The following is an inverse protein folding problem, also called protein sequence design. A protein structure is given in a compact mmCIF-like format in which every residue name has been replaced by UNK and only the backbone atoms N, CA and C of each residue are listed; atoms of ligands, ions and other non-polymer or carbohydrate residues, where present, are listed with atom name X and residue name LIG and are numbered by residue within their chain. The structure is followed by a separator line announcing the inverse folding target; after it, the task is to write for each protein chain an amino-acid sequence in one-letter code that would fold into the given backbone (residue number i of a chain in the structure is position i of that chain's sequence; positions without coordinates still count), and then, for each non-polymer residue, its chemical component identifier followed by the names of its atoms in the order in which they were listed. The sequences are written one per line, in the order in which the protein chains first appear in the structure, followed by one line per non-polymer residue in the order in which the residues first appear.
data_IF_510326453227
#
_entry.id   IF_510326453227
#
_cell.length_a   1.000
_cell.length_b   1.000
_cell.length_c   1.000
_cell.angle_alpha   90.00
_cell.angle_beta   90.00
_cell.angle_gamma   90.00
#
_symmetry.space_group_name_H-M   'P 1'
#
loop_
_entity.id
_entity.type
_entity.pdbx_description
1 polymer ?
#
# COMPACT_ATOMS: atom_id res chain seq x y z
N UNK A 1 14.73 21.59 1.67
CA UNK A 1 13.42 22.19 1.36
C UNK A 1 12.70 21.43 0.23
N UNK A 2 13.31 21.07 -0.39
CA UNK A 2 12.08 20.21 -1.87
C UNK A 2 11.86 19.12 -1.20
N UNK A 3 12.34 18.38 -0.02
CA UNK A 3 11.96 16.78 0.58
C UNK A 3 10.63 16.96 1.69
N UNK A 4 10.52 18.23 1.88
CA UNK A 4 9.66 18.89 3.14
C UNK A 4 8.05 18.65 2.28
N UNK A 5 8.39 19.84 0.79
CA UNK A 5 7.20 20.10 -0.16
C UNK A 5 6.44 18.95 -0.87
N UNK A 6 7.50 18.03 -1.36
CA UNK A 6 7.57 16.34 -1.45
C UNK A 6 6.76 15.64 -0.84
N UNK A 7 6.90 15.69 0.55
CA UNK A 7 6.22 14.49 1.61
C UNK A 7 4.72 16.03 1.76
N UNK A 8 4.64 16.93 1.82
CA UNK A 8 3.60 17.96 1.93
C UNK A 8 2.68 17.34 0.53
N UNK A 9 2.94 17.13 -0.65
CA UNK A 9 2.35 17.47 -1.62
C UNK A 9 1.85 15.74 -1.18
N UNK A 10 2.95 14.34 -1.29
CA UNK A 10 2.37 13.65 -1.20
C UNK A 10 1.20 12.97 0.07
N UNK A 11 0.97 13.94 1.30
CA UNK A 11 0.12 13.53 2.43
C UNK A 11 -1.19 14.24 1.69
N UNK A 12 -0.97 15.30 0.93
CA UNK A 12 -2.13 15.69 0.10
C UNK A 12 -2.67 15.28 -0.87
N UNK A 13 -1.98 14.68 -1.57
CA UNK A 13 -2.60 14.00 -2.99
C UNK A 13 -3.06 12.58 -2.49
N UNK A 14 -2.53 11.92 -1.67
CA UNK A 14 -2.92 10.65 -1.37
C UNK A 14 -4.61 10.35 -1.10
N UNK A 15 -5.31 11.37 -0.58
CA UNK A 15 -7.15 10.98 -0.91
C UNK A 15 -7.67 11.41 -2.20
N UNK A 16 -6.69 12.07 -2.53
CA UNK A 16 -7.34 12.18 -4.19
C UNK A 16 -7.10 10.73 -4.99
N UNK A 17 -6.13 9.94 -4.80
CA UNK A 17 -5.71 9.02 -5.66
C UNK A 17 -7.04 8.07 -6.02
N UNK A 18 -7.79 7.59 -4.35
CA UNK A 18 -8.90 6.55 -4.28
C UNK A 18 -9.45 7.25 -5.10
N UNK A 19 -10.45 8.23 -4.92
CA UNK A 19 -11.47 8.38 -5.81
C UNK A 19 -11.13 8.57 -7.43
N UNK A 20 -10.22 8.20 -7.92
CA UNK A 20 -9.90 7.84 -9.23
C UNK A 20 -9.98 6.47 -9.43
N UNK A 21 -9.74 5.71 -8.50
CA UNK A 21 -10.72 3.90 -8.62
C UNK A 21 -11.47 4.05 -8.86
N UNK A 22 -12.93 4.67 -7.84
CA UNK A 22 -14.12 4.91 -7.83
C UNK A 22 -14.51 5.38 -9.40
N UNK A 23 -13.53 6.31 -9.79
CA UNK A 23 -14.25 7.06 -11.24
C UNK A 23 -13.85 5.67 -11.91
N UNK A 24 -13.71 5.03 -12.04
CA UNK A 24 -12.80 4.60 -13.27
C UNK A 24 -13.79 2.80 -13.05
N UNK A 25 -14.39 2.65 -11.55
CA UNK A 25 -15.33 1.56 -11.33
C UNK A 25 -16.71 2.01 -11.75
N UNK A 26 -17.14 3.35 -11.58
CA UNK A 26 -18.54 4.04 -12.04
C UNK A 26 -18.35 4.33 -13.54
N UNK A 27 -17.34 4.11 -14.40
CA UNK A 27 -17.15 3.88 -15.73
C UNK A 27 -17.54 3.24 -16.24
N UNK A 28 -16.74 1.99 -15.62
CA UNK A 28 -17.29 0.40 -16.19
C UNK A 28 -18.80 0.30 -15.74
N UNK A 29 -19.24 0.75 -14.59
CA UNK A 29 -20.75 0.56 -14.50
C UNK A 29 -21.27 1.16 -15.44
N UNK A 30 -21.41 2.04 -16.09
CA UNK A 30 -22.06 2.74 -17.01
C UNK A 30 -22.54 3.77 -15.74
N UNK A 31 -22.08 4.12 -15.20
CA UNK A 31 -22.31 5.46 -13.98
C UNK A 31 -21.40 6.75 -13.87
N UNK A 32 -21.74 7.87 -13.35
CA UNK A 32 -20.93 9.02 -13.67
C UNK A 32 -19.95 9.09 -12.52
N UNK A 33 -20.13 8.34 -11.48
CA UNK A 33 -18.91 8.25 -10.26
C UNK A 33 -18.96 9.35 -9.32
N UNK A 34 -18.51 9.66 -8.22
CA UNK A 34 -17.98 10.24 -7.39
C UNK A 34 -17.45 11.95 -7.72
N UNK A 35 -17.62 12.95 -7.54
CA UNK A 35 -16.62 13.95 -7.31
C UNK A 35 -14.88 13.06 -7.23
N UNK A 36 -14.07 14.01 -7.28
CA UNK A 36 -12.54 13.63 -7.07
C UNK A 36 -12.21 14.46 -5.66
N UNK A 37 -12.80 15.24 -5.46
CA UNK A 37 -12.60 15.49 -4.34
C UNK A 37 -13.47 14.72 -3.09
N UNK A 38 -14.10 13.61 -3.22
CA UNK A 38 -15.13 13.16 -2.55
C UNK A 38 -14.62 12.71 -1.02
N UNK A 39 -13.40 11.82 -0.99
CA UNK A 39 -12.65 11.68 0.36
C UNK A 39 -12.22 12.54 1.01
N UNK A 40 -12.12 14.16 0.49
CA UNK A 40 -11.63 14.90 1.42
C UNK A 40 -12.88 15.17 2.07
N UNK A 41 -13.91 15.49 1.05
CA UNK A 41 -15.63 15.70 2.32
C UNK A 41 -15.66 14.58 3.19
N UNK A 42 -15.32 13.83 2.56
CA UNK A 42 -15.68 12.51 3.84
C UNK A 42 -14.77 12.68 4.96
N UNK A 43 -13.75 12.64 4.34
CA UNK A 43 -12.57 13.00 6.00
C UNK A 43 -12.99 13.80 6.84
N UNK A 44 -13.32 15.59 6.22
CA UNK A 44 -14.24 16.79 6.98
C UNK A 44 -15.05 16.14 7.61
N UNK A 45 -15.72 15.70 7.20
CA UNK A 45 -17.10 15.13 7.47
C UNK A 45 -17.07 13.88 8.94
N UNK A 46 -16.16 13.25 8.51
CA UNK A 46 -15.50 11.96 10.01
C UNK A 46 -14.98 13.04 10.95
N UNK A 47 -13.95 14.07 11.19
CA UNK A 47 -13.34 14.75 11.81
C UNK A 47 -14.31 15.62 12.64
N UNK A 48 -15.75 15.84 12.34
CA UNK A 48 -16.88 16.77 12.58
C UNK A 48 -17.98 15.93 13.75
N UNK A 49 -17.74 14.53 12.99
CA UNK A 49 -18.12 13.57 14.49
C UNK A 49 -17.82 13.63 15.41
N UNK A 50 -18.51 12.85 16.53
CA UNK A 50 -17.48 12.42 17.86
C UNK A 50 -17.69 10.50 17.48
N UNK A 51 -16.92 10.56 18.18
CA UNK A 51 -16.14 8.53 18.46
C UNK A 51 -17.28 7.84 19.24
N UNK A 52 -17.77 7.03 18.89
CA UNK A 52 -18.54 6.00 19.82
C UNK A 52 -17.56 5.18 20.52
N UNK A 53 -17.85 4.49 21.63
CA UNK A 53 -16.82 3.65 22.03
C UNK A 53 -17.69 2.68 22.59
N UNK A 54 -17.50 1.45 22.48
CA UNK A 54 -18.33 0.04 22.95
C UNK A 54 -18.05 -0.13 24.84
N UNK A 55 -18.40 -0.09 25.61
CA UNK A 55 -18.44 -0.43 27.13
C UNK A 55 -17.33 -1.68 27.39
N UNK A 56 -17.34 -3.00 25.94
CA UNK A 56 -16.68 -4.08 26.20
C UNK A 56 -15.35 -3.50 25.96
N UNK A 57 -14.93 -2.40 25.23
CA UNK A 57 -13.33 -1.74 24.77
C UNK A 57 -12.63 -1.78 25.47
N UNK A 58 -11.44 -2.08 25.58
CA UNK A 58 -10.17 -1.51 25.99
C UNK A 58 -9.91 -0.01 25.74
N UNK A 59 -8.57 0.21 26.30
CA UNK A 59 -7.78 1.38 25.55
C UNK A 59 -7.06 0.81 24.53
N UNK A 60 -6.68 -0.03 24.11
CA UNK A 60 -6.59 -0.48 23.02
C UNK A 60 -7.21 -0.28 21.89
N UNK A 61 -8.29 -0.38 21.58
CA UNK A 61 -9.45 0.27 20.83
C UNK A 61 -8.96 1.70 20.13
N UNK A 62 -8.26 2.49 21.16
CA UNK A 62 -7.94 3.75 20.37
C UNK A 62 -6.58 3.59 20.65
N UNK A 63 -6.45 3.19 20.84
CA UNK A 63 -4.32 2.88 19.99
C UNK A 63 -4.66 2.28 19.01
N UNK A 64 -5.66 1.62 17.95
CA UNK A 64 -5.66 0.89 16.77
C UNK A 64 -5.68 1.80 15.57
N UNK A 65 -5.88 2.86 15.53
CA UNK A 65 -6.48 3.86 14.67
C UNK A 65 -5.55 4.82 15.07
N UNK A 66 -4.53 5.34 15.93
CA UNK A 66 -3.77 6.02 15.90
C UNK A 66 -2.42 5.52 15.21
N UNK A 67 -1.78 4.22 16.44
CA UNK A 67 -0.48 3.84 15.89
C UNK A 67 -0.74 3.51 14.58
N UNK A 68 -1.85 2.77 13.70
CA UNK A 68 -1.70 2.38 12.01
C UNK A 68 -1.50 3.81 11.16
N UNK A 69 -2.72 4.64 11.39
CA UNK A 69 -2.05 5.88 10.47
C UNK A 69 -0.88 7.20 10.83
N UNK A 70 -0.09 6.66 12.42
CA UNK A 70 1.01 7.04 12.45
C UNK A 70 2.30 6.09 11.80
N UNK A 71 2.11 4.52 11.51
CA UNK A 71 3.30 4.17 10.87
C UNK A 71 2.93 4.32 9.55
N UNK A 72 2.20 4.31 8.58
CA UNK A 72 1.07 4.69 7.24
C UNK A 72 2.09 6.29 7.08
N UNK A 73 1.82 6.81 7.97
CA UNK A 73 2.74 8.22 7.20
C UNK A 73 4.06 8.14 7.79
N UNK A 74 4.68 7.82 8.87
CA UNK A 74 6.18 7.76 8.76
C UNK A 74 6.78 7.03 7.74
N UNK A 75 5.69 5.93 6.92
CA UNK A 75 6.53 5.44 5.50
C UNK A 75 6.71 6.73 4.99
N UNK A 76 5.70 7.48 4.41
CA UNK A 76 6.20 8.58 3.19
C UNK A 76 7.27 9.19 3.89
N UNK A 77 7.90 9.67 4.82
CA UNK A 77 8.80 10.41 5.16
C UNK A 77 9.96 9.65 4.99
N UNK A 78 10.09 8.76 4.60
CA UNK A 78 11.45 7.91 3.87
C UNK A 78 11.01 7.00 3.04
N UNK A 79 10.26 6.99 2.21
CA UNK A 79 10.59 6.62 0.84
C UNK A 79 10.67 7.96 0.02
N UNK A 80 11.73 7.45 -1.25
CA UNK A 80 12.23 8.71 -1.73
C UNK A 80 10.85 9.19 -3.22
N UNK A 81 10.32 9.69 -2.70
CA UNK A 81 8.89 10.24 -3.70
C UNK A 81 9.83 11.29 -4.75
N UNK A 82 8.99 10.57 -6.05
CA UNK A 82 9.37 11.99 -7.63
C UNK A 82 10.60 12.51 -7.43
N UNK A 83 11.44 11.27 -7.34
CA UNK A 83 13.38 11.15 -7.98
C UNK A 83 13.64 12.62 -6.69
N UNK A 84 12.84 12.98 -5.53
CA UNK A 84 13.65 13.79 -4.46
C UNK A 84 14.02 12.76 -3.11
N UNK A 85 15.02 13.09 -2.85
CA UNK A 85 15.68 12.32 -1.78
C UNK A 85 14.73 12.44 -0.17
N UNK A 86 14.21 11.55 0.76
CA UNK A 86 13.41 11.39 1.06
C UNK A 86 13.80 12.29 2.57
N UNK A 87 13.08 12.93 3.41
CA UNK A 87 13.66 13.86 4.54
C UNK A 87 13.89 13.04 5.43
N UNK A 88 14.46 11.37 5.87
CA UNK A 88 14.93 10.50 6.66
C UNK A 88 15.60 9.67 5.87
N UNK A 89 16.81 9.30 5.75
CA UNK A 89 17.63 8.02 5.37
C UNK A 89 18.52 7.91 6.19
N UNK A 90 18.67 6.36 6.45
CA UNK A 90 19.86 5.55 7.15
C UNK A 90 20.07 4.45 6.67
N UNK A 91 21.33 3.79 6.64
CA UNK A 91 21.55 2.40 6.39
C UNK A 91 20.69 1.09 7.22
N UNK A 92 19.72 0.56 6.44
CA UNK A 92 18.84 -0.41 7.12
C UNK A 92 17.04 0.43 7.34
N UNK A 93 16.88 1.73 6.80
CA UNK A 93 15.65 2.33 6.96
C UNK A 93 14.36 1.26 6.30
N UNK A 94 14.75 0.18 5.28
CA UNK A 94 13.90 -0.69 4.26
C UNK A 94 13.45 -1.63 5.67
N UNK A 95 14.55 -2.40 6.78
CA UNK A 95 14.31 -3.12 7.23
C UNK A 95 12.83 -2.61 8.49
N UNK A 96 13.64 -1.25 9.00
CA UNK A 96 12.75 -0.52 10.23
C UNK A 96 11.20 -0.26 9.13
N UNK A 97 11.02 0.36 8.71
CA UNK A 97 9.92 0.42 7.34
C UNK A 97 8.87 -0.66 7.60
N UNK A 98 8.58 -2.20 7.09
CA UNK A 98 8.20 -3.15 7.18
C UNK A 98 8.22 -3.27 8.29
N UNK A 99 9.02 -3.40 9.30
CA UNK A 99 8.57 -3.84 10.90
C UNK A 99 7.92 -2.50 11.21
N UNK A 100 7.50 -1.50 11.02
CA UNK A 100 6.64 -0.30 11.40
C UNK A 100 5.15 -0.53 10.87
N UNK A 101 4.73 -1.23 9.41
CA UNK A 101 4.24 -1.85 8.86
C UNK A 101 3.29 -3.13 9.31
N UNK A 102 4.15 -3.74 9.60
CA UNK A 102 3.79 -4.92 10.70
C UNK A 102 3.20 -4.47 12.07
N UNK A 103 4.23 -3.10 13.06
CA UNK A 103 3.79 -2.79 13.79
C UNK A 103 1.88 -2.17 14.15
N UNK A 104 1.74 -1.40 13.03
CA UNK A 104 0.70 -0.34 12.54
C UNK A 104 -0.78 -1.91 12.03
N UNK A 105 -0.68 -3.08 11.69
CA UNK A 105 -1.13 -3.89 11.40
C UNK A 105 -1.35 -4.71 12.58
N UNK A 106 -0.59 -5.01 13.26
CA UNK A 106 -0.46 -5.66 14.92
C UNK A 106 -1.43 -5.02 15.94
N UNK A 107 -1.52 -3.66 15.47
CA UNK A 107 -2.57 -2.78 16.39
C UNK A 107 -3.95 -2.42 15.81
N UNK A 108 -4.45 -2.83 14.48
CA UNK A 108 -5.34 -2.48 13.91
C UNK A 108 -6.02 -3.86 13.97
N UNK A 109 -5.21 -5.12 13.95
CA UNK A 109 -5.66 -6.84 14.47
C UNK A 109 -6.20 -6.39 15.83
N UNK A 110 -5.48 -6.13 16.95
CA UNK A 110 -5.70 -5.71 18.26
C UNK A 110 -6.86 -4.68 18.62
N UNK A 111 -6.91 -4.02 17.93
CA UNK A 111 -8.18 -3.23 18.33
C UNK A 111 -9.58 -3.90 17.55
N UNK A 112 -9.16 -4.79 16.59
CA UNK A 112 -10.25 -5.46 16.04
C UNK A 112 -11.08 -6.85 16.60
N UNK A 113 -10.12 -7.36 18.04
CA UNK A 113 -10.12 -8.43 19.22
C UNK A 113 -10.70 -7.73 19.94
N UNK A 114 -10.51 -6.60 20.33
CA UNK A 114 -10.90 -6.01 21.43
C UNK A 114 -12.12 -5.74 21.91
N UNK A 115 -13.38 -5.81 20.46
CA UNK A 115 -14.85 -5.43 20.93
C UNK A 115 -15.22 -6.23 21.12
N UNK A 116 -14.85 -7.85 21.19
CA UNK A 116 -15.42 -8.92 21.68
C UNK A 116 -16.61 -9.71 20.44
N UNK A 117 -16.42 -9.19 19.16
CA UNK A 117 -17.26 -9.61 18.15
C UNK A 117 -16.89 -10.43 17.08
N UNK A 118 -17.47 -11.60 17.10
CA UNK A 118 -17.72 -13.01 16.33
C UNK A 118 -16.96 -12.63 14.96
N UNK A 119 -17.06 -11.47 14.54
CA UNK A 119 -17.16 -11.59 13.06
C UNK A 119 -15.65 -10.77 13.37
N UNK A 120 -15.64 -9.78 13.74
CA UNK A 120 -13.47 -8.99 14.06
C UNK A 120 -12.65 -9.82 14.32
N UNK A 121 -13.17 -10.93 15.08
CA UNK A 121 -12.07 -12.26 15.67
C UNK A 121 -11.77 -12.90 13.51
N UNK A 122 -12.96 -13.23 13.17
CA UNK A 122 -12.70 -13.98 11.66
C UNK A 122 -11.64 -12.77 10.84
N UNK A 123 -12.20 -12.07 10.76
CA UNK A 123 -11.86 -10.78 10.20
C UNK A 123 -10.22 -10.40 10.24
N UNK A 124 -9.97 -10.76 11.79
CA UNK A 124 -8.49 -10.29 12.00
C UNK A 124 -7.69 -11.55 12.00
N UNK A 125 -8.41 -12.88 11.94
CA UNK A 125 -7.65 -14.01 11.61
C UNK A 125 -6.96 -14.51 9.97
N UNK A 126 -8.09 -13.60 9.28
CA UNK A 126 -7.98 -13.78 7.73
C UNK A 126 -6.90 -12.53 7.55
N UNK A 127 -6.90 -11.59 7.93
CA UNK A 127 -5.75 -10.25 7.90
C UNK A 127 -4.69 -10.77 8.01
N UNK A 128 -4.01 -10.97 9.20
CA UNK A 128 -3.17 -11.81 9.62
C UNK A 128 -2.76 -13.08 8.69
N UNK A 129 -3.12 -14.11 8.16
CA UNK A 129 -2.68 -15.02 7.32
C UNK A 129 -2.29 -14.74 6.23
N UNK A 130 -3.09 -13.77 5.55
CA UNK A 130 -2.71 -13.00 4.18
C UNK A 130 -1.75 -12.29 4.25
N UNK A 131 -1.59 -11.63 5.44
CA UNK A 131 -0.46 -10.92 5.30
C UNK A 131 0.78 -11.51 5.73
N UNK A 132 0.82 -11.88 6.60
CA UNK A 132 2.20 -13.33 6.55
C UNK A 132 2.65 -13.70 5.34
N UNK A 133 1.64 -14.42 4.37
CA UNK A 133 2.05 -14.46 3.28
C UNK A 133 2.44 -13.52 2.13
N UNK A 134 1.99 -12.38 2.09
CA UNK A 134 2.11 -10.99 1.42
C UNK A 134 3.97 -11.03 1.69
N UNK A 135 4.10 -10.63 3.27
CA UNK A 135 5.35 -10.16 3.47
C UNK A 135 6.24 -11.17 3.44
N UNK A 136 6.39 -12.67 3.16
CA UNK A 136 7.26 -13.27 2.58
C UNK A 136 7.90 -13.13 1.12
N UNK A 137 6.64 -12.23 0.02
CA UNK A 137 7.02 -11.95 -0.71
C UNK A 137 8.03 -10.60 -0.94
N UNK A 138 7.27 -9.64 -0.01
CA UNK A 138 8.22 -8.30 0.34
C UNK A 138 9.79 -8.88 0.71
N UNK A 139 9.77 -9.44 1.69
CA UNK A 139 11.43 -9.77 2.21
C UNK A 139 12.31 -10.43 0.73
N UNK A 140 11.62 -11.27 0.13
CA UNK A 140 11.91 -11.41 -1.16
C UNK A 140 12.26 -10.86 -2.61
N UNK A 141 11.55 -9.83 -2.14
CA UNK A 141 12.01 -8.39 -3.19
C UNK A 141 13.25 -7.43 -2.49
N UNK A 142 13.13 -7.28 -0.94
CA UNK A 142 14.10 -6.86 -0.42
C UNK A 142 15.76 -7.91 -0.64
N UNK A 143 15.49 -8.73 -0.44
CA UNK A 143 16.87 -9.58 -0.45
C UNK A 143 17.35 -9.23 -1.96
N UNK A 144 16.58 -9.47 -3.24
CA UNK A 144 16.60 -9.35 -4.70
C UNK A 144 17.52 -8.09 -4.19
N UNK A 145 16.51 -6.95 -4.41
CA UNK A 145 17.33 -5.58 -3.95
C UNK A 145 18.69 -5.48 -3.58
N UNK A 146 18.56 -6.07 -2.39
CA UNK A 146 19.64 -5.84 -1.59
C UNK A 146 21.16 -6.67 -2.48
N UNK A 147 20.84 -7.85 -3.52
CA UNK A 147 21.78 -8.31 -3.84
C UNK A 147 22.32 -7.03 -5.04
N UNK A 148 21.27 -6.40 -6.37
CA UNK A 148 21.40 -5.80 -6.95
C UNK A 148 22.58 -4.38 -6.58
N UNK A 149 22.11 -3.92 -5.67
CA UNK A 149 22.57 -2.69 -5.18
C UNK A 149 23.47 -2.91 -4.30
N UNK A 150 23.77 -3.95 -3.11
CA UNK A 150 24.38 -3.44 -2.27
C UNK A 150 24.14 -3.00 -0.47
N UNK A 151 22.77 -2.53 -0.87
CA UNK A 151 22.04 -1.55 0.30
C UNK A 151 21.14 -2.01 0.47
N UNK A 152 21.01 -1.39 1.77
CA UNK A 152 19.56 -1.24 2.38
C UNK A 152 18.77 0.09 2.61
N UNK A 153 19.08 0.47 2.24
CA UNK A 153 17.99 1.78 2.32
C UNK A 153 17.56 2.46 0.83
N UNK A 154 15.80 2.26 1.18
CA UNK A 154 15.49 3.02 -0.14
C UNK A 154 16.31 3.96 -1.01
N UNK A 155 16.49 5.24 -0.51
CA UNK A 155 17.35 6.11 -1.00
C UNK A 155 18.22 5.30 -2.31
N UNK A 156 19.38 4.94 -1.51
CA UNK A 156 19.73 4.00 -2.54
C UNK A 156 19.65 3.06 -3.77
N UNK A 157 18.29 2.69 -3.28
CA UNK A 157 17.77 1.80 -4.15
C UNK A 157 17.23 2.60 -5.55
N UNK A 158 17.16 3.57 -5.87
CA UNK A 158 16.63 4.04 -6.68
C UNK A 158 17.70 5.77 -7.10
N UNK A 159 18.78 6.24 -6.26
CA UNK A 159 19.59 6.86 -6.11
C UNK A 159 20.72 6.46 -6.25
N UNK A 160 21.33 6.09 -7.15
CA UNK A 160 23.07 5.26 -6.68
C UNK A 160 23.30 4.37 -8.27
N UNK A 161 24.18 4.22 -8.79
CA UNK A 161 25.30 4.29 -9.19
C UNK A 161 24.48 2.62 -10.21
N UNK A 162 23.83 1.86 -9.45
CA UNK A 162 23.23 0.46 -9.45
C UNK A 162 21.59 0.68 -9.41
N UNK A 163 20.90 2.05 -9.74
CA UNK A 163 19.42 2.28 -9.82
C UNK A 163 18.71 1.25 -10.35
N UNK A 164 17.56 0.68 -9.85
CA UNK A 164 16.59 -0.06 -9.89
C UNK A 164 15.96 0.49 -10.94
N UNK A 165 16.07 0.31 -12.37
CA UNK A 165 14.95 0.38 -13.07
C UNK A 165 14.36 -0.67 -14.49
N UNK A 166 13.23 -0.48 -15.11
CA UNK A 166 12.89 -1.35 -16.22
C UNK A 166 14.33 -0.89 -17.17
N UNK A 167 14.70 0.09 -17.43
CA UNK A 167 15.43 0.16 -18.37
C UNK A 167 17.32 -0.25 -18.26
N UNK A 168 17.39 -0.95 -16.93
CA UNK A 168 18.46 -0.98 -16.64
C UNK A 168 18.98 -2.57 -17.39
N UNK A 169 20.07 -3.01 -16.95
CA UNK A 169 20.53 -4.41 -17.34
C UNK A 169 19.70 -5.40 -16.51
N UNK A 170 19.13 -5.85 -15.80
CA UNK A 170 17.95 -6.63 -14.85
C UNK A 170 16.33 -6.14 -15.54
N UNK A 171 16.32 -5.06 -16.30
CA UNK A 171 14.85 -4.61 -16.65
C UNK A 171 13.87 -5.91 -17.31
N UNK A 172 14.33 -6.82 -17.89
CA UNK A 172 13.12 -8.04 -18.09
C UNK A 172 13.36 -8.89 -16.88
N UNK A 173 13.80 -8.95 -15.93
CA UNK A 173 13.75 -9.30 -14.68
C UNK A 173 12.60 -8.90 -13.34
N UNK A 174 13.03 -7.20 -13.68
CA UNK A 174 12.33 -6.58 -13.02
C UNK A 174 10.75 -6.39 -13.43
N UNK A 175 10.36 -7.21 -14.09
CA UNK A 175 9.05 -6.97 -14.84
C UNK A 175 8.05 -7.67 -13.92
N UNK A 176 9.17 -9.27 -13.66
CA UNK A 176 8.13 -9.97 -12.62
C UNK A 176 8.25 -9.29 -11.02
N UNK A 177 9.39 -8.53 -10.93
CA UNK A 177 8.90 -7.83 -9.51
C UNK A 177 7.93 -7.00 -9.43
N UNK A 178 7.55 -6.13 -10.65
CA UNK A 178 6.65 -5.29 -11.11
C UNK A 178 5.42 -6.24 -10.63
N UNK A 179 5.07 -7.24 -11.51
CA UNK A 179 3.65 -8.23 -11.34
C UNK A 179 3.95 -8.20 -9.79
N UNK A 180 4.83 -8.83 -9.57
CA UNK A 180 4.52 -9.62 -7.92
C UNK A 180 4.60 -8.09 -6.99
N UNK A 181 5.16 -7.11 -7.30
CA UNK A 181 4.71 -5.80 -5.99
C UNK A 181 3.53 -5.53 -6.13
N UNK A 182 2.90 -5.51 -7.29
CA UNK A 182 1.53 -5.13 -7.65
C UNK A 182 0.66 -6.30 -7.12
N UNK A 183 0.37 -7.75 -7.04
CA UNK A 183 -0.02 -8.31 -6.56
C UNK A 183 -0.23 -8.20 -4.90
N UNK A 184 1.34 -8.30 -4.19
CA UNK A 184 0.93 -7.59 -2.81
C UNK A 184 0.43 -6.31 -2.60
N UNK A 185 0.45 -5.22 -3.46
CA UNK A 185 0.31 -4.25 -3.18
C UNK A 185 -1.94 -4.28 -3.17
N UNK A 186 -2.30 -5.09 -3.85
CA UNK A 186 -3.51 -5.27 -3.92
C UNK A 186 -4.00 -6.15 -2.64
N UNK A 187 -3.21 -6.96 -2.60
CA UNK A 187 -3.59 -7.77 -0.85
C UNK A 187 -3.17 -7.08 -0.24
N UNK A 188 -2.20 -6.22 0.47
CA UNK A 188 -1.86 -5.20 1.45
C UNK A 188 -2.62 -4.30 1.57
N UNK A 189 -3.92 -3.85 0.40
CA UNK A 189 -4.31 -2.75 0.65
C UNK A 189 -5.85 -3.30 0.07
N UNK A 190 -6.06 -4.19 0.83
CA UNK A 190 -7.49 -5.08 0.71
C UNK A 190 -8.43 -4.73 -0.96
N UNK A 191 -7.29 -4.77 -2.21
CA UNK A 191 -8.02 -4.35 -2.75
C UNK A 191 -8.82 -5.87 -3.69
N UNK A 192 -9.80 -5.97 -5.06
CA UNK A 192 -10.13 -6.71 -5.44
C UNK A 192 -8.61 -7.36 -6.95
N UNK A 193 -8.50 -9.13 -6.77
CA UNK A 193 -9.57 -10.41 -6.42
C UNK A 193 -9.16 -10.82 -5.16
N UNK A 194 -8.40 -9.86 -3.67
CA UNK A 194 -8.55 -10.64 -2.30
C UNK A 194 -9.36 -9.96 -1.36
N UNK A 195 -9.85 -8.91 -1.33
CA UNK A 195 -10.76 -8.27 -0.66
C UNK A 195 -11.17 -7.51 -1.48
N UNK A 196 -12.94 -6.84 -1.04
CA UNK A 196 -13.31 -5.64 -1.92
C UNK A 196 -14.09 -4.59 -0.38
N UNK A 197 -13.64 -3.53 -0.32
CA UNK A 197 -13.61 -2.84 0.28
C UNK A 197 -15.16 -1.62 0.23
N UNK A 198 -16.07 -2.57 -0.92
CA UNK A 198 -17.39 -1.89 -0.80
C UNK A 198 -18.35 -3.20 -0.46
N UNK A 199 -17.92 -4.19 0.09
CA UNK A 199 -18.91 -5.59 0.63
C UNK A 199 -18.85 -5.31 2.28
N UNK A 200 -20.30 -4.91 2.54
CA UNK A 200 -20.44 -4.64 3.69
C UNK A 200 -20.84 -5.80 4.19
N UNK A 201 -20.48 -7.32 3.36
CA UNK A 201 -21.12 -8.47 3.90
C UNK A 201 -20.07 -9.12 5.37
N UNK A 202 -20.84 -9.28 6.52
CA UNK A 202 -20.43 -9.76 7.64
C UNK A 202 -19.47 -11.12 7.31
N UNK A 203 -20.05 -12.15 6.78
CA UNK A 203 -19.32 -13.47 6.46
C UNK A 203 -18.04 -13.04 5.98
N UNK A 204 -18.36 -12.45 4.70
CA UNK A 204 -16.89 -12.53 3.56
C UNK A 204 -16.06 -11.14 3.98
N UNK A 205 -16.61 -10.39 4.52
CA UNK A 205 -15.51 -8.77 4.77
C UNK A 205 -14.13 -9.41 5.16
N UNK A 206 -12.94 -8.89 4.97
CA UNK A 206 -11.69 -8.86 5.48
C UNK A 206 -11.15 -7.75 6.46
N UNK A 207 -11.08 -6.65 5.72
CA UNK A 207 -10.70 -5.88 6.13
C UNK A 207 -11.87 -4.34 7.10
N UNK A 208 -12.68 -4.19 6.02
CA UNK A 208 -14.30 -3.70 6.52
C UNK A 208 -14.34 -4.35 7.74
N UNK A 209 -14.18 -5.80 7.96
CA UNK A 209 -14.83 -5.98 9.35
C UNK A 209 -13.90 -5.62 10.47
N UNK A 210 -12.79 -5.69 10.72
CA UNK A 210 -11.77 -4.78 11.46
C UNK A 210 -11.76 -3.66 11.50
N UNK A 211 -13.03 -2.62 11.01
CA UNK A 211 -12.92 -1.21 11.23
C UNK A 211 -14.62 -1.25 11.61
N UNK A 212 -15.48 -2.21 11.66
CA UNK A 212 -17.06 -1.81 11.72
C UNK A 212 -17.20 -1.24 13.05
N UNK A 213 -16.36 -1.39 14.29
CA UNK A 213 -17.06 -0.63 15.40
C UNK A 213 -16.22 0.91 15.52
N UNK A 214 -15.29 0.83 15.03
CA UNK A 214 -14.78 2.58 14.04
C UNK A 214 -15.49 3.75 14.11
N UNK A 215 -15.62 4.81 14.42
CA UNK A 215 -16.09 5.48 13.97
C UNK A 215 -15.90 7.34 14.34
N UNK A 216 -16.63 8.02 13.62
CA UNK A 216 -16.05 9.72 13.61
C UNK A 216 -14.56 9.81 13.05
N UNK A 217 -13.72 10.49 14.23
CA UNK A 217 -12.04 11.00 13.74
C UNK A 217 -11.65 9.22 13.86
N UNK A 218 -11.36 8.39 14.71
CA UNK A 218 -10.70 7.20 14.29
C UNK A 218 -11.41 6.27 13.34
N UNK A 219 -12.47 6.40 12.76
CA UNK A 219 -12.27 5.79 11.10
C UNK A 219 -11.23 6.66 10.14
N UNK A 220 -11.82 8.23 10.24
CA UNK A 220 -10.76 9.07 9.05
C UNK A 220 -9.05 8.86 9.72
N UNK A 221 -8.86 8.65 10.50
CA UNK A 221 -7.11 7.91 10.56
C UNK A 221 -7.02 6.88 10.07
N UNK A 222 -8.12 5.86 10.51
CA UNK A 222 -7.83 4.44 9.44
C UNK A 222 -7.87 4.63 7.94
N UNK A 223 -8.74 5.77 7.54
CA UNK A 223 -8.89 5.54 6.12
C UNK A 223 -7.42 6.12 5.49
N UNK A 224 -7.21 7.61 6.18
CA UNK A 224 -6.03 8.42 5.64
C UNK A 224 -4.48 7.30 5.91
N UNK A 225 -4.94 6.37 6.88
CA UNK A 225 -3.67 5.43 6.60
C UNK A 225 -3.23 4.08 5.51
N UNK A 226 -4.91 4.20 5.54
CA UNK A 226 -5.06 3.24 4.24
C UNK A 226 -4.36 3.89 2.85
N UNK A 227 -5.39 5.24 2.41
CA UNK A 227 -4.45 5.48 1.63
C UNK A 227 -3.39 5.99 1.40
N UNK A 228 -2.45 5.88 2.73
CA UNK A 228 -0.77 6.39 2.60
C UNK A 228 0.12 4.99 2.43
N UNK A 229 -0.89 4.05 3.10
CA UNK A 229 -0.30 2.67 2.42
C UNK A 229 -0.51 2.56 1.06
N UNK A 230 -0.94 2.50 0.47
CA UNK A 230 -1.78 2.39 -0.76
C UNK A 230 -0.46 3.63 -1.59
N UNK A 231 -0.83 4.77 -1.34
CA UNK A 231 0.56 5.62 -2.00
C UNK A 231 1.67 5.12 -1.78
N UNK A 232 2.27 4.82 -0.75
CA UNK A 232 3.68 3.92 -0.94
C UNK A 232 3.69 3.07 -1.49
N UNK A 233 2.99 1.70 -1.85
CA UNK A 233 3.27 0.81 -2.66
C UNK A 233 3.01 1.45 -4.01
N UNK A 234 2.08 2.05 -3.90
CA UNK A 234 1.96 2.83 -5.72
C UNK A 234 3.33 3.14 -6.35
N UNK A 235 4.11 4.19 -5.07
CA UNK A 235 4.57 5.05 -5.51
C UNK A 235 6.36 3.88 -5.55
N UNK A 236 6.15 2.76 -4.94
CA UNK A 236 7.08 1.99 -4.89
C UNK A 236 7.18 1.34 -6.29
N UNK A 237 5.78 0.85 -6.72
CA UNK A 237 5.78 0.45 -7.94
C UNK A 237 6.10 1.89 -9.35
N UNK A 238 6.00 2.77 -9.19
CA UNK A 238 6.05 3.61 -9.88
C UNK A 238 7.50 4.29 -9.91
N UNK A 239 8.31 4.50 -9.20
CA UNK A 239 9.94 4.04 -8.70
C UNK A 239 10.87 3.13 -9.62
N UNK A 240 10.09 2.01 -9.85
CA UNK A 240 11.05 0.32 -10.54
C UNK A 240 10.01 0.74 -11.89
N UNK A 241 8.73 1.68 -12.22
CA UNK A 241 8.40 1.23 -13.36
C UNK A 241 8.97 3.00 -14.66
N UNK A 242 9.30 3.56 -13.89
CA UNK A 242 9.89 5.22 -14.53
C UNK A 242 11.03 5.58 -14.36
N UNK A 243 11.13 5.46 -15.65
CA UNK A 243 12.87 5.65 -16.12
C UNK A 243 13.73 6.71 -16.63
N UNK A 244 12.37 8.00 -16.46
CA UNK A 244 12.61 9.10 -16.76
C UNK A 244 12.85 10.30 -15.74
N UNK A 245 14.43 10.43 -16.03
CA UNK A 245 15.64 11.69 -15.03
C UNK A 245 15.37 12.72 -15.92
N UNK A 246 14.58 14.08 -15.85
CA UNK A 246 14.17 15.17 -16.66
C UNK A 246 15.53 15.86 -15.57
N UNK A 247 16.26 16.78 -15.76
CA UNK A 247 16.98 18.89 -15.23
C UNK A 247 15.86 19.11 -13.89
N UNK A 248 14.56 19.05 -14.84
CA UNK A 248 13.51 20.41 -13.85
C UNK A 248 12.77 18.56 -12.66
N UNK A 249 12.58 19.66 -11.80
CA UNK A 249 12.30 18.35 -10.48
C UNK A 249 10.76 18.70 -10.53
N UNK A 250 10.31 19.64 -10.99
CA UNK A 250 8.75 19.91 -12.15
C UNK A 250 8.36 18.87 -12.74
N UNK A 251 8.79 18.56 -13.42
CA UNK A 251 8.84 17.43 -14.67
C UNK A 251 8.62 16.23 -14.16
N UNK A 252 9.66 15.86 -13.18
CA UNK A 252 9.68 14.78 -12.81
C UNK A 252 9.00 14.34 -11.58
N UNK A 253 8.23 15.35 -10.78
CA UNK A 253 7.66 15.24 -10.06
C UNK A 253 5.98 14.51 -11.16
N UNK A 254 5.49 15.67 -12.03
CA UNK A 254 4.71 15.65 -12.95
C UNK A 254 4.36 13.99 -13.58
N UNK A 255 5.57 13.41 -13.94
CA UNK A 255 5.79 12.04 -14.36
C UNK A 255 5.89 11.32 -13.44
N UNK A 256 6.11 10.97 -12.20
CA UNK A 256 6.15 10.20 -11.28
C UNK A 256 4.23 10.30 -10.86
N UNK A 257 3.83 11.24 -10.40
CA UNK A 257 2.24 11.20 -10.21
C UNK A 257 1.55 10.74 -11.26
N UNK A 258 2.21 11.24 -12.52
CA UNK A 258 1.09 10.51 -14.03
C UNK A 258 1.42 9.01 -13.83
N UNK A 259 2.51 8.61 -13.80
CA UNK A 259 2.84 6.91 -13.34
C UNK A 259 2.02 6.68 -11.99
N UNK A 260 2.34 7.37 -11.01
CA UNK A 260 1.17 6.56 -9.83
C UNK A 260 -0.56 6.67 -9.99
N UNK A 261 -0.49 7.82 -10.68
CA UNK A 261 -1.86 7.66 -11.45
C UNK A 261 -2.46 7.01 -12.20
N UNK A 262 -1.47 6.35 -12.84
CA UNK A 262 -1.73 5.17 -14.19
C UNK A 262 -1.77 4.23 -13.53
N UNK A 263 -1.23 3.69 -12.21
CA UNK A 263 -1.40 2.67 -11.44
C UNK A 263 -2.64 2.37 -10.80
N UNK A 264 -3.46 3.66 -10.30
CA UNK A 264 -4.46 3.86 -9.83
C UNK A 264 -5.83 3.41 -10.64
N UNK A 265 -5.25 3.88 -11.85
CA UNK A 265 -6.61 3.49 -13.03
C UNK A 265 -6.69 2.24 -13.37
N UNK A 266 -5.13 1.39 -13.34
CA UNK A 266 -5.27 -0.40 -13.60
C UNK A 266 -5.68 -0.59 -12.41
N UNK A 267 -5.66 -0.75 -11.02
CA UNK A 267 -6.18 -0.97 -9.94
C UNK A 267 -7.87 -1.36 -10.34
N UNK A 268 -8.24 0.15 -10.64
CA UNK A 268 -9.99 0.26 -11.37
C UNK A 268 -10.33 -0.68 -12.14
N UNK A 269 -9.46 -0.58 -13.23
CA UNK A 269 -9.79 -1.36 -14.25
C UNK A 269 -9.72 -3.18 -13.35
N UNK A 270 -8.40 -3.45 -13.05
CA UNK A 270 -8.73 -4.87 -12.46
C UNK A 270 -9.92 -5.05 -11.40
N UNK A 271 -9.85 -4.17 -10.29
CA UNK A 271 -11.61 -4.43 -9.60
C UNK A 271 -12.65 -4.72 -10.38
N UNK A 272 -12.56 -3.87 -11.55
CA UNK A 272 -14.13 -3.89 -12.65
C UNK A 272 -13.91 -4.93 -13.47
N UNK A 273 -12.87 -5.90 -13.79
CA UNK A 273 -13.11 -6.78 -15.20
C UNK A 273 -12.75 -7.77 -13.96
N UNK A 274 -12.25 -7.85 -12.85
CA UNK A 274 -12.09 -9.65 -12.19
C UNK A 274 -13.43 -9.51 -10.98
N UNK A 275 -13.59 -10.94 -11.17
CA UNK A 275 -14.34 -11.12 -9.83
C UNK A 275 -13.96 -11.08 -8.21
N UNK A 276 -14.32 -10.99 -7.06
CA UNK A 276 -13.27 -11.86 -6.24
C UNK A 276 -13.40 -13.48 -5.81
N UNK A 277 -12.27 -13.44 -5.33
CA UNK A 277 -11.46 -15.16 -5.34
C UNK A 277 -12.45 -15.76 -4.08
N UNK A 278 -12.72 -17.00 -3.98
CA UNK A 278 -13.29 -17.57 -3.44
C UNK A 278 -12.20 -17.72 -2.25
N UNK A 279 -12.18 -17.60 -0.76
CA UNK A 279 -11.53 -17.97 0.22
C UNK A 279 -10.32 -18.91 0.20
N UNK A 280 -10.57 -20.52 -0.46
CA UNK A 280 -9.33 -21.11 -0.59
C UNK A 280 -8.28 -21.15 -1.70
N UNK A 281 -8.89 -20.00 -2.41
CA UNK A 281 -7.75 -19.37 -3.53
C UNK A 281 -6.88 -18.35 -3.67
N UNK A 282 -7.55 -17.10 -2.43
CA UNK A 282 -7.06 -16.15 -2.16
C UNK A 282 -5.30 -16.67 -1.56
N UNK A 283 -4.90 -17.83 -0.81
CA UNK A 283 -3.36 -17.88 -0.09
C UNK A 283 -2.55 -18.37 -1.43
N UNK A 284 -2.78 -19.14 -2.93
CA UNK A 284 -2.76 -19.47 -3.67
C UNK A 284 -2.32 -18.23 -4.87
N UNK A 285 -2.91 -16.73 -4.70
CA UNK A 285 -3.20 -15.97 -5.28
C UNK A 285 -2.14 -15.81 -4.88
N UNK A 286 -2.17 -15.27 -3.72
CA UNK A 286 -0.43 -14.95 -2.55
C UNK A 286 0.72 -15.22 -2.87
N UNK A 287 0.77 -16.59 -2.35
CA UNK A 287 1.87 -17.33 -2.98
C UNK A 287 2.63 -17.66 -4.61
N UNK A 288 1.55 -16.98 -5.68
CA UNK A 288 2.27 -16.43 -6.82
C UNK A 288 3.14 -15.70 -7.22
N UNK A 289 3.38 -14.50 -6.15
CA UNK A 289 4.60 -13.51 -6.48
C UNK A 289 5.68 -13.82 -5.67
N UNK A 290 5.77 -14.72 -4.53
CA UNK A 290 6.75 -15.09 -4.51
C UNK A 290 7.43 -15.83 -4.74
N UNK A 291 6.91 -16.69 -5.67
CA UNK A 291 7.81 -18.15 -6.55
C UNK A 291 7.75 -17.04 -7.58
N UNK A 292 7.07 -16.04 -8.13
CA UNK A 292 7.77 -15.36 -9.39
C UNK A 292 9.11 -14.51 -8.57
N UNK A 293 9.27 -13.81 -7.57
CA UNK A 293 10.32 -13.54 -7.18
C UNK A 293 11.93 -14.83 -6.62
N UNK A 294 11.10 -15.74 -6.52
CA UNK A 294 12.26 -16.56 -6.02
C UNK A 294 13.17 -17.14 -7.36
N UNK A 295 11.90 -17.30 -8.30
CA UNK A 295 12.73 -17.58 -9.75
C UNK A 295 13.69 -16.55 -10.53
N UNK A 296 13.32 -15.11 -10.24
CA UNK A 296 13.89 -14.35 -10.46
C UNK A 296 15.29 -14.04 -9.41
N UNK A 297 15.04 -13.87 -8.37
CA UNK A 297 16.38 -14.39 -7.41
C UNK A 297 17.73 -15.37 -7.79
N UNK A 298 17.03 -16.57 -8.24
CA UNK A 298 17.89 -17.89 -9.05
C UNK A 298 18.62 -17.01 -9.77
N UNK A 299 17.71 -16.59 -10.80
CA UNK A 299 18.15 -16.14 -12.24
C UNK A 299 19.20 -15.31 -12.02
N UNK A 300 19.38 -14.47 -11.46
CA UNK A 300 20.36 -12.73 -11.33
C UNK A 300 21.13 -13.88 -10.72
N UNK A 301 21.13 -15.18 -10.01
CA UNK A 301 22.49 -15.71 -9.22
C UNK A 301 23.19 -16.77 -10.47
N UNK A 302 22.58 -16.97 -11.46
CA UNK A 302 23.37 -17.68 -12.42
C UNK A 302 23.96 -16.99 -13.53
N UNK A 303 23.51 -15.42 -13.76
CA UNK A 303 23.61 -15.08 -14.78
C UNK A 303 24.94 -13.93 -14.41
N UNK A 304 25.16 -13.71 -12.80
CA UNK A 304 26.70 -13.18 -11.98
C UNK A 304 27.25 -13.84 -12.01
N UNK A 305 27.33 -14.83 -13.18
CA UNK A 305 28.98 -15.79 -12.97
C UNK A 305 29.49 -15.84 -14.66
#
# INVERSE_FOLDING_TARGET
MESILSFCFAVLIAPLLPAVIQKVKAYFAGKQGPPLLINYYTMFKLFKKGSVYSTSTSFVFKLGPVVGFSTSLMMLLYFPMAEIAPIFSFHGDVLILFYLMGLGRFFTILAALDTASPFEGMGAAREAFFSTLAEMTIFGILILFYRLTGSLSFNEFFSGNHMISLIGEYGALLILVVVGLYIVMLTENSRVPVDDPATHLELTMIHEVMILDHSGPDLALIELGAWFKLLFYAGFLARIIDPFHADNIILNGLIFYGVVTFIYITIGVVESITARYKMPMVPKFILTPFILIFFVTILTMGVLQ
#
